data_IF_504201457708
#
_entry.id   IF_504201457708
#
_cell.length_a   1.000
_cell.length_b   1.000
_cell.length_c   1.000
_cell.angle_alpha   90.00
_cell.angle_beta   90.00
_cell.angle_gamma   90.00
#
_symmetry.space_group_name_H-M   'P 1'
#
loop_
_entity.id
_entity.type
_entity.pdbx_description
1 polymer ?
#
# COMPACT_ATOMS: atom_id res chain seq x y z
N UNK A 1 -12.15 -14.08 -20.73
CA UNK A 1 -11.04 -15.00 -20.60
C UNK A 1 -11.38 -15.08 -18.77
N UNK A 2 -11.77 -16.13 -18.73
CA UNK A 2 -12.56 -17.13 -16.95
C UNK A 2 -11.13 -17.65 -16.61
N UNK A 3 -10.40 -16.90 -15.06
CA UNK A 3 -9.31 -17.50 -14.97
C UNK A 3 -9.59 -19.01 -14.62
N UNK A 4 -8.72 -19.65 -15.15
CA UNK A 4 -8.46 -20.99 -15.28
C UNK A 4 -8.05 -21.44 -13.60
N UNK A 5 -8.62 -22.48 -13.54
CA UNK A 5 -8.66 -22.94 -12.33
C UNK A 5 -7.00 -23.20 -11.72
N UNK A 6 -6.28 -23.41 -12.60
CA UNK A 6 -4.74 -23.24 -12.30
C UNK A 6 -4.07 -21.88 -11.96
N UNK A 7 -4.37 -20.69 -12.98
CA UNK A 7 -4.23 -19.65 -12.67
C UNK A 7 -4.16 -19.42 -11.12
N UNK A 8 -5.92 -19.21 -10.81
CA UNK A 8 -6.34 -19.18 -9.61
C UNK A 8 -5.31 -19.88 -8.00
N UNK A 9 -5.35 -20.97 -8.60
CA UNK A 9 -3.89 -21.48 -7.53
C UNK A 9 -3.08 -20.85 -7.75
N UNK A 10 -2.32 -20.40 -8.48
CA UNK A 10 -1.33 -20.44 -8.87
C UNK A 10 -1.01 -18.51 -7.96
N UNK A 11 -2.21 -18.16 -8.32
CA UNK A 11 -2.32 -16.39 -7.51
C UNK A 11 -2.58 -16.51 -5.99
N UNK A 12 -3.26 -17.87 -5.57
CA UNK A 12 -3.38 -18.16 -3.96
C UNK A 12 -2.17 -18.72 -3.58
N UNK A 13 -1.50 -19.30 -4.40
CA UNK A 13 -0.12 -20.01 -3.91
C UNK A 13 1.06 -18.63 -3.62
N UNK A 14 0.90 -18.00 -4.54
CA UNK A 14 1.81 -16.53 -4.13
C UNK A 14 1.48 -15.87 -3.48
N UNK A 15 0.32 -15.51 -3.30
CA UNK A 15 -0.34 -14.69 -1.55
C UNK A 15 -0.26 -16.17 -0.76
N UNK A 16 0.12 -16.72 -0.79
CA UNK A 16 0.03 -17.55 0.44
C UNK A 16 1.55 -17.94 1.17
N UNK A 17 2.56 -17.91 0.30
CA UNK A 17 3.93 -17.40 0.67
C UNK A 17 4.62 -16.24 1.20
N UNK A 18 3.83 -15.20 0.54
CA UNK A 18 3.69 -13.77 1.10
C UNK A 18 2.99 -13.99 2.56
N UNK A 19 1.64 -15.08 2.78
CA UNK A 19 1.45 -14.54 4.28
C UNK A 19 2.23 -15.57 5.38
N UNK A 20 2.47 -16.40 4.85
CA UNK A 20 3.61 -17.54 5.53
C UNK A 20 5.14 -16.88 6.02
N UNK A 21 5.10 -16.23 5.16
CA UNK A 21 6.80 -15.95 5.45
C UNK A 21 6.87 -14.25 5.87
N UNK A 22 6.44 -13.50 5.39
CA UNK A 22 6.33 -11.91 6.03
C UNK A 22 5.14 -12.41 7.17
N UNK A 23 3.73 -12.57 6.51
CA UNK A 23 2.65 -12.30 7.76
C UNK A 23 2.93 -13.06 8.62
N UNK A 24 3.17 -14.47 9.31
CA UNK A 24 3.21 -15.39 9.92
C UNK A 24 4.89 -15.06 10.37
N UNK A 25 6.12 -15.74 10.26
CA UNK A 25 7.27 -16.06 10.13
C UNK A 25 7.78 -14.87 10.70
N UNK A 26 7.82 -14.25 10.24
CA UNK A 26 8.99 -12.23 10.43
C UNK A 26 7.86 -11.59 11.22
N UNK A 27 6.30 -12.43 12.00
CA UNK A 27 5.75 -11.18 12.56
C UNK A 27 6.54 -10.87 13.80
N UNK A 28 7.26 -11.92 14.66
CA UNK A 28 8.03 -11.39 15.78
C UNK A 28 9.03 -10.03 15.56
N UNK A 29 9.65 -9.67 14.09
CA UNK A 29 10.48 -8.69 14.15
C UNK A 29 9.90 -7.26 14.18
N UNK A 30 8.43 -7.32 14.07
CA UNK A 30 7.58 -6.25 14.34
C UNK A 30 6.51 -6.41 15.28
N UNK A 31 6.34 -7.03 15.86
CA UNK A 31 5.36 -7.30 16.61
C UNK A 31 5.75 -6.29 17.93
N UNK A 32 4.52 -5.62 18.40
CA UNK A 32 4.64 -4.41 19.62
C UNK A 32 4.46 -5.45 20.89
N UNK A 33 5.09 -4.78 22.16
CA UNK A 33 5.02 -5.90 23.81
C UNK A 33 3.47 -6.05 23.62
N UNK A 34 2.19 -5.18 23.20
CA UNK A 34 1.29 -4.74 23.65
C UNK A 34 0.87 -5.08 22.62
N UNK A 35 -0.59 -6.21 22.73
CA UNK A 35 -1.39 -6.72 22.09
C UNK A 35 -2.39 -5.94 20.90
N UNK A 36 -2.46 -4.78 21.26
CA UNK A 36 -3.18 -3.65 21.23
C UNK A 36 -2.13 -1.85 19.90
N UNK A 37 -1.12 -2.31 20.26
CA UNK A 37 -0.55 -1.35 19.68
C UNK A 37 -0.24 -1.59 18.12
N UNK A 38 -0.32 -0.22 17.68
CA UNK A 38 0.08 -0.10 16.28
C UNK A 38 1.45 -0.54 15.81
N UNK A 39 1.67 -1.64 15.11
CA UNK A 39 3.11 -1.76 14.15
C UNK A 39 3.93 -0.56 12.88
N UNK A 40 4.57 0.02 14.13
CA UNK A 40 5.18 1.03 13.59
C UNK A 40 6.56 0.50 13.08
N UNK A 41 7.41 1.36 12.37
CA UNK A 41 8.61 0.82 12.04
C UNK A 41 10.06 1.28 12.66
N UNK A 42 9.47 2.57 13.23
CA UNK A 42 10.56 2.88 14.58
C UNK A 42 10.70 2.03 15.92
N UNK A 43 9.78 0.78 15.76
CA UNK A 43 9.80 -0.19 16.98
C UNK A 43 10.94 -1.39 16.53
N UNK A 44 11.15 -1.83 14.93
CA UNK A 44 12.04 -2.32 14.83
C UNK A 44 13.07 -2.15 14.54
N UNK A 45 14.07 -3.27 15.33
CA UNK A 45 15.66 -2.57 15.48
C UNK A 45 15.96 -3.02 13.63
N UNK A 46 17.32 -2.33 14.23
CA UNK A 46 18.03 -1.84 12.76
C UNK A 46 17.93 -3.40 11.90
N UNK A 47 18.73 -4.96 12.60
CA UNK A 47 18.95 -6.21 12.07
C UNK A 47 17.82 -6.14 11.88
N UNK A 48 16.53 -6.08 12.53
CA UNK A 48 15.31 -6.49 12.29
C UNK A 48 14.56 -5.98 11.09
N UNK A 49 15.12 -4.78 10.62
CA UNK A 49 14.78 -4.02 9.06
C UNK A 49 15.86 -4.43 8.32
N UNK A 50 16.44 -4.49 8.26
CA UNK A 50 17.67 -5.85 7.37
C UNK A 50 16.73 -7.08 7.19
N UNK A 51 16.46 -7.58 7.49
CA UNK A 51 16.43 -9.13 7.90
C UNK A 51 14.67 -8.84 7.10
N UNK A 52 13.93 -7.84 7.20
CA UNK A 52 12.69 -8.06 6.78
C UNK A 52 12.79 -7.51 5.31
N UNK A 53 13.64 -6.70 4.70
CA UNK A 53 14.33 -5.91 3.65
C UNK A 53 14.60 -7.48 2.58
N UNK A 54 15.54 -8.29 3.49
CA UNK A 54 16.19 -9.59 3.11
C UNK A 54 15.01 -10.56 2.96
N UNK A 55 14.26 -10.56 3.49
CA UNK A 55 13.10 -11.59 3.68
C UNK A 55 12.12 -11.62 2.67
N UNK A 56 11.69 -9.84 2.27
CA UNK A 56 10.75 -9.36 1.15
C UNK A 56 11.23 -10.02 0.45
N UNK A 57 12.83 -9.80 -0.11
CA UNK A 57 13.43 -9.92 -1.70
C UNK A 57 13.02 -11.82 -1.69
N UNK A 58 13.45 -12.24 -0.92
CA UNK A 58 13.65 -13.56 -0.86
C UNK A 58 12.18 -13.95 -1.15
N UNK A 59 11.11 -13.64 -0.90
CA UNK A 59 9.55 -14.03 -0.69
C UNK A 59 9.33 -14.23 -2.25
N UNK A 60 9.63 -12.92 -2.71
CA UNK A 60 9.33 -11.79 -4.13
C UNK A 60 10.48 -13.19 -5.06
N UNK A 61 11.34 -13.81 -5.00
CA UNK A 61 11.61 -14.33 -5.71
C UNK A 61 11.36 -15.80 -5.73
N UNK A 62 10.88 -16.22 -4.73
CA UNK A 62 10.19 -17.63 -3.95
C UNK A 62 9.15 -17.85 -4.96
N UNK A 63 8.06 -16.50 -4.65
CA UNK A 63 6.36 -16.31 -5.26
C UNK A 63 6.70 -16.60 -6.92
N UNK A 64 7.95 -15.88 -7.32
CA UNK A 64 8.25 -15.83 -8.80
C UNK A 64 7.75 -17.56 -9.50
N UNK A 65 8.47 -18.45 -8.71
CA UNK A 65 9.04 -19.42 -8.81
C UNK A 65 7.84 -20.23 -9.28
N UNK A 66 6.88 -20.13 -7.82
CA UNK A 66 5.64 -21.01 -7.20
C UNK A 66 4.65 -20.52 -8.30
N UNK A 67 4.43 -18.99 -8.97
CA UNK A 67 3.76 -19.09 -9.89
C UNK A 67 4.02 -18.87 -11.03
N UNK A 68 5.14 -19.45 -11.96
CA UNK A 68 5.50 -20.41 -12.92
C UNK A 68 4.62 -20.84 -13.69
N UNK A 69 4.32 -20.46 -15.35
CA UNK A 69 5.23 -19.37 -15.84
C UNK A 69 4.77 -17.63 -15.53
N UNK A 70 3.78 -17.36 -14.85
CA UNK A 70 3.56 -16.24 -15.15
C UNK A 70 3.84 -15.19 -13.65
N UNK A 71 5.21 -15.73 -13.02
CA UNK A 71 6.05 -15.72 -12.24
C UNK A 71 6.20 -13.91 -11.62
N UNK A 72 6.11 -13.07 -12.91
CA UNK A 72 6.48 -11.96 -13.36
C UNK A 72 5.47 -11.20 -12.46
N UNK A 73 4.20 -11.32 -12.80
CA UNK A 73 2.72 -11.13 -13.19
C UNK A 73 2.61 -11.35 -11.74
N UNK A 74 2.50 -12.15 -11.40
CA UNK A 74 1.70 -13.22 -10.24
C UNK A 74 2.44 -13.00 -8.59
N UNK A 75 3.59 -12.86 -8.71
CA UNK A 75 4.90 -12.93 -7.66
C UNK A 75 4.83 -11.66 -7.11
N UNK A 76 4.40 -11.08 -7.60
CA UNK A 76 4.54 -9.18 -6.98
C UNK A 76 3.56 -9.18 -6.34
N UNK A 77 2.57 -9.88 -5.82
CA UNK A 77 1.41 -10.17 -4.73
C UNK A 77 1.90 -10.93 -3.31
N UNK A 78 2.90 -11.23 -3.80
CA UNK A 78 3.94 -12.08 -2.19
C UNK A 78 3.76 -11.00 -0.84
N UNK A 79 4.77 -10.56 -1.29
CA UNK A 79 4.72 -9.43 -0.14
C UNK A 79 3.54 -8.11 0.46
N UNK A 80 3.20 -7.83 -0.77
CA UNK A 80 1.66 -6.92 0.19
C UNK A 80 0.75 -7.86 0.54
N UNK A 81 0.38 -9.18 0.29
CA UNK A 81 -0.50 -9.67 0.90
C UNK A 81 0.57 -10.17 1.97
N UNK A 82 1.23 -10.37 2.63
CA UNK A 82 1.93 -10.58 4.10
C UNK A 82 1.90 -9.70 4.68
N UNK A 83 1.97 -8.50 4.37
CA UNK A 83 2.28 -7.13 4.89
C UNK A 83 0.80 -6.57 5.54
N UNK A 84 -0.27 -7.10 4.51
CA UNK A 84 -1.73 -7.39 4.82
C UNK A 84 -2.38 -7.93 6.09
N UNK A 85 -1.71 -9.32 6.52
CA UNK A 85 -1.46 -9.59 7.69
C UNK A 85 -1.06 -8.74 8.83
N UNK A 86 -0.13 -8.41 8.51
CA UNK A 86 0.40 -6.98 9.69
C UNK A 86 -0.36 -5.83 9.63
N UNK A 87 -1.17 -5.51 8.62
CA UNK A 87 -1.91 -4.08 8.65
C UNK A 87 -3.51 -4.61 9.21
N UNK A 88 -3.70 -6.24 9.11
CA UNK A 88 -5.34 -6.36 10.25
C UNK A 88 -4.47 -6.71 11.47
N UNK A 89 -3.82 -7.02 11.31
CA UNK A 89 -3.26 -7.91 12.92
C UNK A 89 -3.00 -6.29 14.16
N UNK A 90 -2.47 -5.61 13.32
CA UNK A 90 -1.83 -3.91 13.89
C UNK A 90 -3.08 -3.40 14.71
N UNK A 91 -2.69 -2.78 15.60
CA UNK A 91 -3.27 -2.01 16.49
C UNK A 91 -3.85 -0.70 16.03
N UNK A 92 -4.80 -0.45 16.72
CA UNK A 92 -5.37 1.05 16.11
C UNK A 92 -4.69 2.47 16.64
N UNK A 93 -5.12 3.81 15.38
CA UNK A 93 -4.38 5.07 15.72
C UNK A 93 -5.05 5.49 16.65
N UNK A 94 -6.46 5.07 17.08
CA UNK A 94 -6.85 5.64 18.24
C UNK A 94 -5.97 5.24 19.55
N UNK A 95 -5.79 4.13 19.46
CA UNK A 95 -4.98 3.49 20.73
C UNK A 95 -3.47 4.30 21.05
N UNK A 96 -3.04 4.48 19.60
CA UNK A 96 -1.54 5.05 19.44
C UNK A 96 -1.72 6.51 19.88
N UNK A 97 -2.79 7.32 19.88
CA UNK A 97 -2.92 8.56 20.18
C UNK A 97 -3.84 8.60 21.33
N UNK A 98 -4.12 7.42 22.36
CA UNK A 98 -4.18 7.09 23.69
C UNK A 98 -2.76 7.56 24.48
N UNK A 99 -2.23 6.33 23.82
CA UNK A 99 -0.50 6.30 24.38
C UNK A 99 0.02 7.36 24.60
N UNK A 100 -0.18 8.33 23.24
CA UNK A 100 0.64 9.60 23.55
C UNK A 100 -0.34 10.99 23.20
N UNK A 101 -0.91 10.93 24.72
CA UNK A 101 -2.26 12.09 24.59
C UNK A 101 -1.89 13.37 24.15
N UNK A 102 -0.34 14.01 24.68
CA UNK A 102 -0.01 15.08 24.07
C UNK A 102 0.11 15.54 22.43
N UNK A 103 -0.26 16.83 22.39
CA UNK A 103 -0.28 17.48 20.91
C UNK A 103 1.44 17.32 20.56
N UNK A 104 2.51 17.67 21.12
CA UNK A 104 3.68 17.24 21.14
C UNK A 104 4.13 15.88 20.35
N UNK A 105 3.42 14.89 21.68
CA UNK A 105 3.88 13.40 20.75
C UNK A 105 3.21 12.81 19.90
N UNK A 106 1.98 13.18 19.92
CA UNK A 106 1.08 13.07 18.54
C UNK A 106 1.70 13.51 17.37
N UNK A 107 2.74 15.14 17.10
CA UNK A 107 3.18 15.63 16.40
C UNK A 107 4.54 15.25 15.63
N UNK A 108 4.89 14.26 16.70
CA UNK A 108 6.35 13.70 16.42
C UNK A 108 5.76 12.43 16.10
N UNK A 109 4.62 11.34 16.34
CA UNK A 109 4.49 10.33 15.70
C UNK A 109 4.06 10.66 14.24
N UNK A 110 3.45 11.89 14.24
CA UNK A 110 2.60 11.82 12.48
C UNK A 110 3.98 11.98 12.00
N UNK A 111 5.07 12.75 12.10
CA UNK A 111 6.33 13.12 11.57
C UNK A 111 7.11 12.11 10.98
N UNK A 112 7.39 10.92 11.94
CA UNK A 112 7.50 9.80 12.20
C UNK A 112 7.03 8.90 11.05
N UNK A 113 6.03 8.48 10.53
CA UNK A 113 4.89 8.15 9.80
C UNK A 113 5.49 8.72 8.53
N UNK A 114 5.55 9.09 8.48
CA UNK A 114 6.14 10.21 6.94
C UNK A 114 7.30 9.00 6.70
N UNK A 115 7.71 8.61 7.33
CA UNK A 115 9.19 8.23 7.00
C UNK A 115 8.82 6.39 7.13
N UNK A 116 8.08 5.83 7.96
CA UNK A 116 7.43 4.71 8.00
C UNK A 116 6.64 4.32 6.81
N UNK A 117 6.14 5.08 6.45
CA UNK A 117 5.02 5.10 4.83
C UNK A 117 6.65 4.53 3.89
N UNK A 118 7.73 5.32 3.92
CA UNK A 118 8.58 4.60 3.24
C UNK A 118 8.96 3.63 3.11
N UNK A 119 9.34 3.28 4.49
CA UNK A 119 10.18 1.90 4.97
C UNK A 119 8.90 0.69 4.40
N UNK A 120 7.42 1.11 4.60
CA UNK A 120 6.68 0.37 4.06
C UNK A 120 7.21 -0.43 2.96
N UNK A 121 7.29 0.66 1.66
CA UNK A 121 7.39 0.79 0.72
C UNK A 121 8.41 0.00 0.12
N UNK A 122 9.54 0.47 0.64
CA UNK A 122 10.92 -0.33 0.57
C UNK A 122 10.42 -1.65 0.70
N UNK A 123 10.38 -2.08 1.74
CA UNK A 123 9.82 -3.92 1.47
C UNK A 123 9.05 -4.59 0.53
N UNK A 124 7.70 -3.90 -0.13
CA UNK A 124 7.01 -3.67 -1.11
C UNK A 124 7.97 -3.99 -2.38
N UNK A 125 9.20 -2.98 -2.10
CA UNK A 125 10.04 -2.93 -3.60
C UNK A 125 11.03 -3.72 -3.72
N UNK A 126 11.77 -4.19 -2.36
CA UNK A 126 12.74 -5.62 -2.32
C UNK A 126 11.55 -6.73 -2.70
N UNK A 127 10.56 -7.15 -2.61
CA UNK A 127 9.53 -8.24 -3.37
C UNK A 127 9.40 -7.91 -4.26
N UNK A 128 9.65 -6.98 -5.65
CA UNK A 128 9.54 -6.44 -6.96
C UNK A 128 10.47 -7.08 -7.20
N UNK A 129 11.72 -6.79 -6.69
CA UNK A 129 12.85 -7.13 -6.79
C UNK A 129 13.22 -8.47 -6.92
N UNK A 130 12.91 -8.71 -6.32
CA UNK A 130 13.15 -10.21 -5.86
C UNK A 130 12.43 -11.27 -6.96
N UNK A 131 11.08 -10.99 -7.71
CA UNK A 131 10.55 -11.36 -8.48
C UNK A 131 11.63 -11.00 -10.15
N UNK A 132 11.79 -9.61 -10.30
CA UNK A 132 12.54 -9.93 -11.54
C UNK A 132 13.95 -10.28 -11.33
N UNK A 133 14.72 -10.53 -10.44
CA UNK A 133 15.70 -11.80 -10.24
C UNK A 133 14.97 -12.71 -10.96
N UNK A 134 14.43 -13.24 -10.07
CA UNK A 134 13.51 -15.04 -10.97
C UNK A 134 13.60 -14.58 -12.15
N UNK A 135 12.69 -13.93 -12.90
CA UNK A 135 12.84 -13.72 -14.44
C UNK A 135 14.27 -13.44 -15.01
N UNK A 136 15.33 -12.40 -14.35
CA UNK A 136 16.46 -12.81 -15.28
C UNK A 136 17.44 -13.97 -15.04
N UNK A 137 17.17 -14.67 -14.15
CA UNK A 137 17.71 -16.14 -14.09
C UNK A 137 16.85 -17.44 -15.02
N UNK A 138 15.84 -16.86 -15.28
CA UNK A 138 14.96 -17.82 -16.30
C UNK A 138 15.25 -17.89 -17.92
N UNK A 139 15.09 -16.35 -17.66
CA UNK A 139 15.80 -15.09 -19.33
C UNK A 139 16.77 -16.08 -19.47
N UNK A 140 17.43 -15.68 -18.52
CA UNK A 140 19.14 -15.88 -18.95
C UNK A 140 19.44 -17.44 -19.47
N UNK A 141 18.66 -18.27 -19.40
CA UNK A 141 19.05 -19.42 -20.39
C UNK A 141 17.85 -19.80 -21.24
N UNK A 142 17.40 -18.45 -22.17
CA UNK A 142 16.41 -18.46 -23.19
C UNK A 142 17.19 -16.94 -23.67
N UNK A 143 17.76 -17.54 -25.38
CA UNK A 143 18.31 -16.57 -26.02
C UNK A 143 17.75 -14.97 -26.03
N UNK A 144 18.42 -14.29 -26.31
CA UNK A 144 17.82 -12.72 -25.38
C UNK A 144 17.14 -12.28 -26.78
N UNK A 145 15.66 -12.86 -26.99
CA UNK A 145 14.72 -11.49 -27.95
C UNK A 145 14.91 -10.07 -27.79
N UNK A 146 15.34 -9.28 -28.48
CA UNK A 146 15.84 -7.97 -28.28
C UNK A 146 15.05 -7.13 -27.76
N UNK A 147 14.90 -6.99 -26.43
CA UNK A 147 14.24 -5.88 -25.76
C UNK A 147 14.21 -4.86 -26.24
N UNK A 148 13.68 -4.21 -27.40
CA UNK A 148 13.45 -2.63 -27.97
C UNK A 148 14.09 -1.64 -26.70
N UNK A 149 14.68 -1.07 -26.86
CA UNK A 149 15.22 -0.05 -25.84
C UNK A 149 14.45 1.18 -26.83
N UNK A 150 13.52 1.47 -25.55
CA UNK A 150 12.34 2.69 -25.44
C UNK A 150 13.48 3.60 -25.18
N UNK A 151 13.67 4.42 -26.26
CA UNK A 151 14.12 6.02 -26.67
C UNK A 151 13.25 6.80 -25.42
N UNK A 152 13.80 7.20 -23.85
CA UNK A 152 12.92 8.20 -23.11
C UNK A 152 12.45 9.32 -23.78
N UNK A 153 11.21 9.69 -24.19
CA UNK A 153 10.02 10.47 -24.57
C UNK A 153 9.98 11.39 -23.02
N UNK A 154 10.25 12.26 -23.79
CA UNK A 154 9.88 13.34 -22.64
C UNK A 154 8.49 13.53 -21.74
N UNK A 155 7.87 13.02 -22.68
CA UNK A 155 6.04 12.57 -22.17
C UNK A 155 5.86 11.48 -21.52
N UNK A 156 6.96 10.47 -21.57
CA UNK A 156 6.90 9.54 -20.24
C UNK A 156 7.08 9.91 -18.92
N UNK A 157 7.88 11.11 -18.60
CA UNK A 157 8.38 11.41 -17.57
C UNK A 157 6.65 12.56 -16.98
N UNK A 158 6.69 13.02 -17.91
CA UNK A 158 5.19 13.77 -17.14
C UNK A 158 3.71 13.05 -17.17
N UNK A 159 3.77 11.69 -17.79
CA UNK A 159 2.88 11.00 -17.19
C UNK A 159 3.14 10.00 -16.24
N UNK A 160 4.43 10.27 -15.41
CA UNK A 160 4.62 9.41 -14.62
C UNK A 160 4.20 10.22 -13.41
N UNK A 161 4.50 11.39 -13.56
CA UNK A 161 3.94 12.39 -12.79
C UNK A 161 2.76 12.65 -12.12
N UNK A 162 1.70 13.00 -13.46
CA UNK A 162 0.83 12.98 -13.53
C UNK A 162 0.04 11.29 -13.04
N UNK A 163 0.92 10.17 -12.91
CA UNK A 163 0.21 9.10 -12.66
C UNK A 163 0.31 9.48 -11.22
N UNK A 164 1.57 9.46 -10.28
CA UNK A 164 1.85 9.92 -8.88
C UNK A 164 0.65 10.98 -8.07
N UNK A 165 0.82 12.04 -9.15
CA UNK A 165 -0.35 13.04 -7.85
C UNK A 165 -1.39 12.66 -8.26
N UNK A 166 -2.12 12.24 -9.66
CA UNK A 166 -3.10 11.55 -9.87
C UNK A 166 -4.03 10.64 -8.83
N UNK A 167 -3.06 9.75 -8.79
CA UNK A 167 -3.00 8.92 -7.83
C UNK A 167 -3.51 9.03 -5.98
N UNK A 168 -2.30 9.85 -5.73
CA UNK A 168 -2.62 10.28 -4.44
C UNK A 168 -3.93 11.02 -4.58
N UNK A 169 -4.35 12.00 -5.06
CA UNK A 169 -5.46 12.78 -5.09
C UNK A 169 -6.78 11.81 -5.04
N UNK A 170 -6.35 11.16 -6.29
CA UNK A 170 -7.87 10.06 -6.18
C UNK A 170 -7.92 9.08 -5.26
N UNK A 171 -6.50 8.26 -4.83
CA UNK A 171 -7.00 7.72 -3.45
C UNK A 171 -7.44 8.49 -2.14
N UNK A 172 -7.04 9.66 -2.18
CA UNK A 172 -7.19 10.90 -0.66
C UNK A 172 -8.67 11.14 -0.73
N UNK A 173 -9.25 10.83 -2.11
CA UNK A 173 -10.73 11.39 -2.19
C UNK A 173 -11.56 10.45 -1.75
N UNK A 174 -11.07 8.97 -2.90
CA UNK A 174 -12.35 7.86 -2.44
C UNK A 174 -11.83 7.36 -0.88
N UNK A 175 -10.48 7.39 -0.24
CA UNK A 175 -10.83 6.95 1.08
C UNK A 175 -11.40 8.10 1.93
N UNK A 176 -11.95 9.35 1.66
CA UNK A 176 -12.30 10.23 2.45
C UNK A 176 -13.71 10.35 1.93
N UNK A 177 -14.29 9.20 1.22
CA UNK A 177 -15.63 8.81 1.13
C UNK A 177 -15.68 7.58 1.28
N UNK A 178 -15.42 6.48 1.54
CA UNK A 178 -15.09 5.09 1.32
C UNK A 178 -14.99 4.62 3.18
N UNK A 179 -14.22 5.31 3.55
CA UNK A 179 -13.21 5.41 5.20
C UNK A 179 -14.22 6.56 5.93
N UNK A 180 -15.97 6.54 5.89
CA UNK A 180 -16.55 7.43 6.71
C UNK A 180 -16.60 6.39 7.70
N UNK A 181 -16.85 6.85 9.17
CA UNK A 181 -17.25 6.55 10.28
C UNK A 181 -18.49 7.43 10.80
N UNK A 182 -18.81 7.76 12.20
CA UNK A 182 -19.24 8.81 12.72
C UNK A 182 -18.62 9.76 12.58
N UNK A 183 -19.29 10.87 11.69
CA UNK A 183 -18.62 12.37 11.73
C UNK A 183 -19.58 13.15 12.62
N UNK A 184 -18.68 14.05 12.86
CA UNK A 184 -19.47 15.41 13.69
C UNK A 184 -19.27 16.61 13.43
N UNK A 185 -19.67 17.38 13.31
CA UNK A 185 -19.33 18.94 12.95
C UNK A 185 -18.57 19.48 14.24
N UNK A 186 -17.52 20.13 13.40
CA UNK A 186 -16.61 21.09 14.18
C UNK A 186 -16.50 22.70 13.93
N UNK A 187 -16.62 23.53 15.07
CA UNK A 187 -17.17 25.02 14.61
C UNK A 187 -15.53 25.55 13.90
N UNK A 188 -13.89 24.85 13.92
CA UNK A 188 -13.50 25.39 13.35
C UNK A 188 -12.56 24.48 12.50
N UNK A 189 -12.70 23.28 12.38
CA UNK A 189 -12.88 22.56 11.62
C UNK A 189 -13.16 21.52 10.34
N UNK A 190 -14.15 22.23 10.45
CA UNK A 190 -15.75 21.98 9.91
C UNK A 190 -16.39 20.43 9.82
N UNK A 191 -16.06 19.37 9.28
CA UNK A 191 -16.00 18.15 9.57
C UNK A 191 -14.86 17.10 10.10
N UNK A 192 -15.25 16.62 11.59
CA UNK A 192 -14.52 15.49 11.99
C UNK A 192 -14.81 13.99 12.48
N UNK A 193 -14.12 13.35 12.29
CA UNK A 193 -14.13 11.47 11.55
C UNK A 193 -13.91 10.71 12.96
N UNK A 194 -14.81 9.90 13.39
CA UNK A 194 -14.12 8.66 13.79
C UNK A 194 -13.27 8.20 12.90
N UNK A 195 -12.45 6.99 14.54
CA UNK A 195 -11.30 6.13 12.86
C UNK A 195 -12.37 5.15 12.39
N UNK A 196 -12.47 4.57 11.25
CA UNK A 196 -13.13 4.14 10.75
C UNK A 196 -12.56 1.92 11.44
N UNK A 197 -13.39 1.54 11.35
CA UNK A 197 -12.98 0.07 11.85
C UNK A 197 -12.16 -0.91 10.78
N UNK A 198 -11.50 -1.40 11.40
CA UNK A 198 -10.16 -2.42 10.21
C UNK A 198 -10.86 -2.47 9.31
N UNK A 199 -11.98 -3.79 8.57
CA UNK A 199 -13.03 -3.98 7.71
C UNK A 199 -13.26 -3.27 6.67
N UNK A 200 -13.47 -1.64 7.14
CA UNK A 200 -13.68 -0.20 6.14
C UNK A 200 -12.39 0.63 5.61
N UNK A 201 -11.59 0.29 6.60
CA UNK A 201 -9.88 0.65 6.29
C UNK A 201 -9.19 -0.35 5.26
N UNK A 202 -9.37 -1.63 5.16
CA UNK A 202 -9.14 -2.77 4.31
C UNK A 202 -9.69 -2.43 2.89
N UNK A 203 -11.24 -2.09 3.15
CA UNK A 203 -12.26 -1.77 1.79
C UNK A 203 -11.84 -0.58 1.12
N UNK A 204 -11.74 0.42 1.81
CA UNK A 204 -11.24 1.73 1.34
C UNK A 204 -9.96 2.28 0.76
N UNK A 205 -9.35 1.29 1.46
CA UNK A 205 -7.40 1.88 0.81
C UNK A 205 -7.67 0.67 -0.21
N UNK A 206 -7.75 -0.82 -0.09
CA UNK A 206 -8.10 -1.48 -1.54
C UNK A 206 -8.85 -1.13 -2.65
N UNK A 207 -9.58 0.08 -2.59
CA UNK A 207 -10.47 0.36 -3.86
C UNK A 207 -10.57 1.60 -4.63
N UNK A 208 -9.96 2.05 -3.31
CA UNK A 208 -9.51 3.27 -3.72
C UNK A 208 -8.07 3.41 -4.39
N UNK A 209 -7.16 2.70 -4.55
CA UNK A 209 -6.21 2.74 -5.01
C UNK A 209 -6.20 1.60 -5.88
N UNK A 210 -7.26 0.74 -6.09
CA UNK A 210 -7.46 -0.23 -7.30
C UNK A 210 -8.08 1.23 -8.74
N UNK A 211 -8.95 1.98 -7.92
CA UNK A 211 -9.61 2.85 -8.63
C UNK A 211 -8.58 3.75 -9.08
N UNK A 212 -7.31 4.28 -8.59
CA UNK A 212 -6.65 5.15 -8.89
C UNK A 212 -5.76 4.35 -10.01
N UNK A 213 -5.05 2.98 -10.20
CA UNK A 213 -4.68 2.41 -10.69
C UNK A 213 -5.67 2.03 -12.03
N UNK A 214 -6.52 1.74 -11.90
CA UNK A 214 -7.76 1.73 -13.07
C UNK A 214 -7.93 3.21 -13.84
N UNK A 215 -7.56 3.58 -13.32
CA UNK A 215 -7.45 5.09 -14.41
C UNK A 215 -6.05 5.74 -14.30
N UNK A 216 -4.75 5.20 -13.85
CA UNK A 216 -3.45 5.81 -14.53
C UNK A 216 -3.66 4.63 -15.98
N UNK A 217 -3.79 3.68 -15.58
CA UNK A 217 -3.46 2.45 -17.06
C UNK A 217 -4.60 2.88 -18.05
N UNK A 218 -5.98 3.45 -17.64
CA UNK A 218 -6.65 3.54 -18.75
C UNK A 218 -6.76 5.10 -19.17
N UNK A 219 -6.17 5.85 -18.54
CA UNK A 219 -5.81 6.89 -19.66
C UNK A 219 -4.13 7.68 -19.91
N UNK A 220 -3.38 7.43 -18.85
CA UNK A 220 -2.17 7.42 -19.35
C UNK A 220 -1.04 6.19 -19.81
N UNK A 221 -2.14 5.28 -19.91
CA UNK A 221 -1.39 3.48 -19.98
C UNK A 221 -0.20 3.34 -19.33
N UNK A 222 0.38 3.77 -18.42
CA UNK A 222 1.20 3.95 -17.37
C UNK A 222 1.08 2.57 -16.15
N UNK A 223 2.14 1.37 -15.96
CA UNK A 223 2.09 0.51 -14.70
C UNK A 223 1.55 0.96 -13.25
N UNK A 224 1.48 -0.36 -12.78
CA UNK A 224 1.07 -0.55 -11.66
C UNK A 224 2.03 0.56 -10.39
N UNK A 225 3.03 0.74 -10.70
CA UNK A 225 4.21 1.24 -10.03
C UNK A 225 4.00 2.27 -9.38
N UNK A 226 3.52 3.16 -10.02
CA UNK A 226 3.42 4.72 -9.67
C UNK A 226 1.82 4.79 -8.97
N UNK A 227 0.68 4.31 -9.20
CA UNK A 227 -0.17 4.23 -7.58
C UNK A 227 0.67 3.09 -6.61
N UNK A 228 1.49 1.87 -6.84
CA UNK A 228 2.27 1.92 -5.91
C UNK A 228 2.88 2.38 -5.13
N UNK A 229 4.05 3.44 -5.31
CA UNK A 229 4.84 4.82 -4.67
C UNK A 229 3.68 5.63 -4.42
N UNK A 230 2.72 5.82 -4.83
CA UNK A 230 1.48 7.07 -4.23
C UNK A 230 0.72 6.55 -3.14
N UNK A 231 0.93 4.89 -2.99
CA UNK A 231 0.46 4.53 -1.12
C UNK A 231 1.44 5.51 0.22
N UNK A 232 3.12 5.47 -0.50
CA UNK A 232 3.54 6.02 0.59
C UNK A 232 3.14 7.77 0.77
N UNK A 233 3.63 8.57 -0.40
CA UNK A 233 3.68 10.04 -0.62
C UNK A 233 1.59 10.28 -0.30
N UNK A 234 0.85 9.28 -0.50
CA UNK A 234 -0.36 9.55 0.32
C UNK A 234 -0.22 10.23 2.09
N UNK A 235 0.46 9.41 2.75
CA UNK A 235 0.91 9.30 3.95
C UNK A 235 1.36 10.70 4.19
N UNK A 236 2.57 10.98 3.56
CA UNK A 236 3.36 12.07 3.75
C UNK A 236 2.32 13.35 3.27
N UNK A 237 1.59 13.38 2.08
CA UNK A 237 0.50 14.64 1.83
C UNK A 237 -0.25 15.10 3.11
N UNK A 238 -0.79 13.68 3.15
CA UNK A 238 -1.83 14.04 4.75
C UNK A 238 -1.14 14.44 5.73
N UNK A 239 -0.83 13.72 6.24
CA UNK A 239 0.43 14.56 7.38
C UNK A 239 0.67 16.21 7.71
N UNK A 240 1.11 16.09 6.03
CA UNK A 240 1.60 17.20 5.96
C UNK A 240 0.54 18.14 5.67
N UNK A 241 -1.01 18.12 5.18
CA UNK A 241 -1.64 18.58 5.25
C UNK A 241 -2.51 18.99 6.56
N UNK A 242 -3.00 17.60 7.33
CA UNK A 242 -4.09 17.66 8.36
C UNK A 242 -2.95 17.75 9.78
N UNK A 243 -2.24 17.15 10.06
CA UNK A 243 -1.32 16.88 11.03
C UNK A 243 -0.18 17.75 11.40
N UNK A 244 -0.76 19.84 11.02
CA UNK A 244 -0.17 20.65 11.39
C UNK A 244 0.00 20.78 13.24
N UNK A 245 0.62 21.84 13.68
CA UNK A 245 0.59 21.70 15.10
C UNK A 245 -0.21 22.73 15.64
N UNK A 246 -0.76 23.42 14.85
CA UNK A 246 -1.66 24.33 14.91
C UNK A 246 -3.05 23.63 15.15
N UNK A 247 -3.48 22.65 14.43
CA UNK A 247 -4.49 21.69 14.39
C UNK A 247 -3.97 20.86 15.17
N UNK A 248 -3.26 20.19 15.63
CA UNK A 248 -3.14 18.82 15.90
C UNK A 248 -3.69 19.73 18.02
N UNK A 249 -2.42 20.96 17.88
CA UNK A 249 -3.06 21.57 19.44
C UNK A 249 -4.50 21.70 19.56
N UNK A 250 -5.36 21.96 18.94
CA UNK A 250 -6.30 22.52 18.99
C UNK A 250 -7.52 21.11 19.26
N UNK A 251 -7.07 20.38 17.81
CA UNK A 251 -7.58 18.97 18.50
C UNK A 251 -7.31 18.17 19.61
N UNK A 252 -6.37 18.15 20.08
CA UNK A 252 -5.89 17.26 21.81
C UNK A 252 -6.82 17.63 23.04
N UNK A 253 -7.07 19.09 22.53
CA UNK A 253 -7.68 20.09 23.60
C UNK A 253 -8.99 19.67 23.61
N UNK A 254 -10.25 19.90 22.15
CA UNK A 254 -11.32 19.98 21.87
C UNK A 254 -11.90 18.40 22.15
N UNK A 255 -11.34 17.51 21.06
CA UNK A 255 -11.86 16.16 20.51
C UNK A 255 -11.26 14.90 21.47
N UNK A 256 -11.43 13.90 21.30
CA UNK A 256 -11.19 12.98 21.84
C UNK A 256 -10.33 12.09 21.13
N UNK A 257 -9.37 11.08 21.61
CA UNK A 257 -8.33 10.51 20.39
C UNK A 257 -8.31 9.31 19.46
N UNK A 258 -10.12 9.50 19.72
CA UNK A 258 -10.94 8.28 18.88
C UNK A 258 -11.00 9.23 17.31
N UNK A 259 -11.57 10.55 17.19
CA UNK A 259 -11.78 11.15 16.06
C UNK A 259 -10.61 11.64 15.20
N UNK A 260 -10.21 12.14 14.16
CA UNK A 260 -9.61 12.69 13.48
C UNK A 260 -10.15 14.10 12.24
N UNK A 261 -8.99 14.77 12.33
CA UNK A 261 -9.49 15.73 11.64
C UNK A 261 -10.07 15.00 9.52
N UNK A 262 -9.18 14.12 9.40
CA UNK A 262 -9.14 13.58 7.77
C UNK A 262 -9.43 11.89 8.32
N UNK A 263 -10.25 11.44 7.51
CA UNK A 263 -10.35 9.60 7.77
C UNK A 263 -9.08 9.01 7.45
N UNK A 264 -8.24 9.35 6.37
CA UNK A 264 -7.43 8.96 5.96
C UNK A 264 -5.46 9.12 6.99
N UNK A 265 -5.85 10.08 7.68
CA UNK A 265 -4.87 10.35 8.90
C UNK A 265 -4.97 9.39 10.15
N UNK A 266 -6.37 8.72 10.27
CA UNK A 266 -6.63 8.14 11.01
C UNK A 266 -6.11 6.40 10.74
N UNK A 267 -5.29 6.25 9.37
CA UNK A 267 -5.24 4.64 9.06
C UNK A 267 -3.66 4.42 8.87
N UNK A 268 -3.03 3.63 9.51
CA UNK A 268 -2.02 3.47 9.95
C UNK A 268 -1.22 3.46 8.53
N UNK A 269 0.40 3.58 8.13
CA UNK A 269 1.14 3.69 7.32
C UNK A 269 1.28 2.64 7.01
N UNK A 270 1.60 1.10 7.59
CA UNK A 270 1.46 -0.01 6.72
C UNK A 270 0.07 -0.18 6.16
N UNK A 271 -0.79 -0.46 6.80
CA UNK A 271 -2.16 -0.49 6.16
C UNK A 271 -2.77 0.03 5.01
N UNK A 272 -1.98 1.32 4.99
CA UNK A 272 -1.96 2.30 3.43
C UNK A 272 -1.41 1.72 2.48
N UNK A 273 0.04 1.33 2.94
CA UNK A 273 1.08 0.38 2.07
C UNK A 273 0.28 -0.50 1.45
N UNK A 274 0.47 -1.15 2.23
CA UNK A 274 -0.11 -3.17 1.44
C UNK A 274 -1.40 -2.93 1.06
N UNK A 275 -2.08 -2.51 1.62
CA UNK A 275 -3.33 -2.67 0.56
C UNK A 275 -3.72 -1.81 -0.12
N UNK A 276 -2.73 -0.67 -0.45
CA UNK A 276 -2.70 -0.01 -1.25
C UNK A 276 -2.40 -0.42 -2.48
N UNK A 277 -0.74 -1.47 -2.24
CA UNK A 277 -0.35 -1.76 -3.22
C UNK A 277 -0.24 -3.37 -3.91
N UNK A 278 -1.57 -3.45 -3.48
CA UNK A 278 -2.58 -4.91 -3.33
C UNK A 278 -3.80 -4.54 -4.74
N UNK A 279 -4.07 -3.22 -4.21
CA UNK A 279 -5.25 -2.30 -5.18
C UNK A 279 -4.82 -1.74 -6.23
N UNK A 280 -3.64 -1.45 -5.68
CA UNK A 280 -2.92 -1.14 -7.38
C UNK A 280 -2.92 -2.28 -8.34
N UNK A 281 -2.34 -3.24 -7.82
CA UNK A 281 -2.33 -4.08 -9.22
C UNK A 281 -2.91 -4.89 -9.02
N UNK A 282 -4.50 -4.85 -8.19
CA UNK A 282 -5.53 -5.35 -8.52
C UNK A 282 -6.69 -4.34 -9.79
N UNK A 283 -6.25 -3.01 -9.19
CA UNK A 283 -6.96 -2.40 -10.45
C UNK A 283 -6.29 -2.28 -11.63
N UNK A 284 -5.05 -2.22 -11.82
CA UNK A 284 -4.12 -2.60 -13.23
C UNK A 284 -4.71 -3.71 -14.04
N UNK A 285 -4.98 -4.61 -13.44
CA UNK A 285 -5.20 -5.59 -14.55
C UNK A 285 -6.64 -5.47 -14.15
N UNK A 286 -7.34 -5.28 -13.74
CA UNK A 286 -9.21 -4.86 -14.26
C UNK A 286 -8.61 -4.03 -15.36
N UNK A 287 -7.98 -3.20 -15.40
CA UNK A 287 -8.48 -1.76 -16.56
C UNK A 287 -7.44 -3.11 -18.07
N UNK A 288 -6.87 -3.79 -17.82
CA UNK A 288 -6.29 -4.51 -18.77
C UNK A 288 -7.19 -5.16 -19.34
N UNK A 289 -7.97 -6.88 -18.21
CA UNK A 289 -9.04 -6.69 -18.93
C UNK A 289 -9.93 -6.41 -19.32
N UNK A 290 -10.53 -4.86 -19.02
CA UNK A 290 -11.45 -3.74 -19.90
C UNK A 290 -11.51 -3.62 -21.21
N UNK A 291 -10.04 -3.54 -20.66
CA UNK A 291 -9.62 -2.50 -22.52
C UNK A 291 -9.53 -4.12 -23.54
N UNK A 292 -9.28 -5.19 -22.96
CA UNK A 292 -9.27 -6.71 -23.64
C UNK A 292 -10.86 -6.83 -24.25
N UNK A 293 -11.61 -6.79 -23.51
CA UNK A 293 -13.45 -6.96 -23.21
C UNK A 293 -13.41 -6.22 -24.46
N UNK A 294 -13.49 -4.72 -24.17
CA UNK A 294 -13.74 -3.64 -25.17
C UNK A 294 -13.67 -4.09 -26.81
N UNK A 295 -11.90 -4.45 -27.04
CA UNK A 295 -11.42 -4.22 -28.58
C UNK A 295 -12.11 -6.22 -28.57
N UNK A 296 -12.08 -6.84 -28.12
CA UNK A 296 -12.53 -8.07 -28.86
C UNK A 296 -14.09 -9.10 -28.76
N UNK A 297 -14.58 -9.07 -27.33
CA UNK A 297 -16.20 -9.45 -26.93
C UNK A 297 -17.07 -8.05 -27.44
N UNK A 298 -16.87 -7.00 -27.76
CA UNK A 298 -17.92 -6.06 -27.94
C UNK A 298 -18.24 -6.29 -29.60
N UNK A 299 -17.91 -7.00 -30.08
CA UNK A 299 -17.74 -6.65 -32.11
C UNK A 299 -18.99 -7.70 -32.00
#
# INVERSE_FOLDING_TARGET
MELSLLMRLRIAAAAAIGVLLIGIIAWPLASSPGPLNAVRASDISVGGSITLVVLAFLTGLIAYFVSWPYGREIGILAVPSGLTIWAVRSGSMTSLMQLYPSAEQRQAIFTAFKWHSVFWLVLVAAGFIGVLLGQKIISSSRSPAKQKTSNSNPTQYLSAIIALAGSVFIAQFCIGMLAQDVSLLDSKLGAIMAQPSVGQIVFAVFISFGVAAFVVKKFLDVNYIWPAIATALLTIFTVSSYARQDVLQYFVREWPSAFFVNSVISILPVQIVALGALGSIAGYWVAIRYNYWRRHEMK
#
